data_IF_732230024678
#
_entry.id   IF_732230024678
#
_cell.length_a   1.000
_cell.length_b   1.000
_cell.length_c   1.000
_cell.angle_alpha   90.00
_cell.angle_beta   90.00
_cell.angle_gamma   90.00
#
_symmetry.space_group_name_H-M   'P 1'
#
loop_
_entity.id
_entity.type
_entity.pdbx_description
1 polymer ?
#
# COMPACT_ATOMS: atom_id res chain seq x y z
N UNK A 1 -8.14 -1.12 -18.81
CA UNK A 1 -8.41 0.07 -18.82
C UNK A 1 -8.64 0.83 -17.62
N UNK A 2 -7.50 2.24 -17.45
CA UNK A 2 -7.73 2.71 -16.36
C UNK A 2 -9.07 3.35 -15.62
N UNK A 3 -9.48 3.01 -14.10
CA UNK A 3 -10.44 3.28 -13.34
C UNK A 3 -10.46 4.62 -12.75
N UNK A 4 -9.03 4.99 -12.63
CA UNK A 4 -8.87 6.18 -11.75
C UNK A 4 -8.08 7.10 -12.04
N UNK A 5 -7.61 7.79 -12.80
CA UNK A 5 -6.78 8.70 -13.14
C UNK A 5 -7.04 9.94 -12.90
N UNK A 6 -5.31 10.69 -12.23
CA UNK A 6 -4.96 11.98 -11.76
C UNK A 6 -4.11 12.45 -12.57
N UNK A 7 -4.07 14.41 -12.78
CA UNK A 7 -3.56 14.46 -14.08
C UNK A 7 -2.93 15.67 -13.38
N UNK A 8 -1.66 16.42 -13.01
CA UNK A 8 -1.35 17.26 -12.34
C UNK A 8 -1.76 17.43 -11.06
N UNK A 9 -2.23 16.77 -10.03
CA UNK A 9 -3.00 16.66 -8.74
C UNK A 9 -2.63 17.49 -8.16
N UNK A 10 -2.84 18.56 -7.50
CA UNK A 10 -1.61 18.90 -6.30
C UNK A 10 -2.56 19.41 -5.33
N UNK A 11 -2.61 19.30 -4.14
CA UNK A 11 -3.40 19.58 -3.00
C UNK A 11 -2.61 20.91 -1.83
N UNK A 12 -2.61 22.50 -2.12
CA UNK A 12 -2.34 23.18 -0.77
C UNK A 12 -3.21 23.35 0.49
N UNK A 13 -3.00 23.21 1.44
CA UNK A 13 -3.79 23.48 2.53
C UNK A 13 -2.89 24.89 3.23
N UNK A 14 -4.02 26.28 3.37
CA UNK A 14 -3.59 27.53 3.53
C UNK A 14 -1.99 28.04 2.92
N UNK A 15 -1.54 28.62 3.29
CA UNK A 15 0.17 29.06 2.92
C UNK A 15 1.38 28.00 3.44
N UNK A 16 1.00 26.91 4.14
CA UNK A 16 1.86 26.85 4.65
C UNK A 16 2.19 25.15 4.19
N UNK A 17 1.02 24.11 3.53
CA UNK A 17 1.14 22.92 4.12
C UNK A 17 1.29 22.25 2.27
N UNK A 18 2.00 21.84 1.53
CA UNK A 18 1.80 21.27 0.46
C UNK A 18 1.89 19.73 0.59
N UNK A 19 0.46 19.40 0.48
CA UNK A 19 0.22 17.71 0.85
C UNK A 19 0.44 16.78 -0.50
N UNK A 20 -0.67 17.42 -1.57
CA UNK A 20 0.36 16.50 -2.78
C UNK A 20 1.00 17.63 -3.85
N UNK A 21 1.74 16.99 -4.55
CA UNK A 21 2.30 18.75 -5.27
C UNK A 21 2.74 17.55 -6.45
N UNK A 22 1.83 17.86 -7.90
CA UNK A 22 2.10 17.65 -9.29
C UNK A 22 1.87 16.07 -9.38
N UNK A 23 0.98 15.49 -8.56
CA UNK A 23 1.11 13.57 -9.09
C UNK A 23 -0.04 13.76 -9.79
N UNK A 24 0.79 12.59 -10.93
CA UNK A 24 0.51 12.44 -12.02
C UNK A 24 -0.09 10.64 -12.25
N UNK A 25 -0.87 9.66 -12.10
CA UNK A 25 -1.34 8.20 -12.14
C UNK A 25 -2.14 8.02 -12.62
N UNK A 26 -2.33 6.47 -12.84
CA UNK A 26 -3.50 5.64 -13.56
C UNK A 26 -3.73 4.47 -12.75
N UNK A 27 -4.72 4.16 -12.83
CA UNK A 27 -4.81 2.36 -11.76
C UNK A 27 -6.12 1.84 -12.96
N UNK A 28 -5.37 0.36 -13.13
CA UNK A 28 -6.02 -0.45 -13.96
C UNK A 28 -7.16 -0.92 -13.68
N UNK A 29 -8.37 -1.58 -13.97
CA UNK A 29 -9.29 -2.37 -13.36
C UNK A 29 -8.49 -4.05 -13.20
N UNK A 30 -9.59 -4.04 -12.26
CA UNK A 30 -9.07 -5.82 -11.52
C UNK A 30 -7.70 -5.87 -10.89
N UNK A 31 -6.92 -4.52 -10.31
CA UNK A 31 -5.75 -5.04 -9.65
C UNK A 31 -6.01 -4.53 -8.16
N UNK A 32 -4.95 -4.96 -7.36
CA UNK A 32 -4.77 -4.59 -6.33
C UNK A 32 -3.93 -3.31 -5.79
N UNK A 33 -3.64 -2.14 -5.97
CA UNK A 33 -2.90 -0.81 -6.02
C UNK A 33 -2.48 -0.22 -4.73
N UNK A 34 -1.36 -0.68 -4.54
CA UNK A 34 -0.51 -0.16 -3.05
C UNK A 34 -0.80 1.23 -2.81
N UNK A 35 -0.80 2.43 -2.18
CA UNK A 35 -0.61 3.86 -2.12
C UNK A 35 0.46 3.33 -1.17
N UNK A 36 1.68 3.69 -1.67
CA UNK A 36 2.83 3.53 -0.22
C UNK A 36 3.75 4.96 0.29
N UNK A 37 4.02 4.80 1.26
CA UNK A 37 4.92 5.98 1.78
C UNK A 37 5.32 6.31 3.36
N UNK A 38 5.95 7.02 3.68
CA UNK A 38 5.89 7.36 4.92
C UNK A 38 4.84 7.99 5.64
N UNK A 39 4.52 8.48 7.07
CA UNK A 39 3.51 9.46 7.04
C UNK A 39 3.69 10.95 7.06
N UNK A 40 2.46 11.20 6.39
CA UNK A 40 2.50 12.49 5.94
C UNK A 40 2.97 12.48 4.26
N UNK A 41 3.47 11.69 3.48
CA UNK A 41 3.79 11.39 2.07
C UNK A 41 2.63 12.04 1.01
N UNK A 42 1.19 12.05 1.55
CA UNK A 42 -0.15 12.50 0.86
C UNK A 42 -0.75 11.67 0.61
N UNK A 43 -0.65 10.69 1.11
CA UNK A 43 -1.32 9.58 0.54
C UNK A 43 -3.18 9.59 0.96
N UNK A 44 -3.69 9.32 2.34
CA UNK A 44 -4.69 9.85 3.06
C UNK A 44 -5.45 11.43 1.74
N UNK A 45 -4.37 12.31 1.95
CA UNK A 45 -5.17 13.19 0.72
C UNK A 45 -5.37 13.04 -0.72
N UNK A 46 -4.99 12.40 -1.07
CA UNK A 46 -4.81 11.84 -2.15
C UNK A 46 -6.13 11.26 -2.47
N UNK A 47 -6.37 10.03 -1.71
CA UNK A 47 -7.43 9.01 -1.20
C UNK A 47 -8.24 10.25 -1.46
N UNK A 48 -8.48 10.67 -0.53
CA UNK A 48 -9.59 11.69 -0.21
C UNK A 48 -10.12 12.99 -1.35
N UNK A 49 -8.86 12.87 -1.96
CA UNK A 49 -9.45 13.67 -3.38
C UNK A 49 -9.72 13.21 -4.31
N UNK A 50 -9.28 11.54 -4.60
CA UNK A 50 -10.17 10.48 -5.32
C UNK A 50 -11.46 10.15 -5.02
N UNK A 51 -11.80 10.11 -3.82
CA UNK A 51 -13.05 10.57 -3.26
C UNK A 51 -13.91 11.73 -2.70
N UNK A 52 -13.27 13.12 -4.08
CA UNK A 52 -14.13 13.79 -4.19
C UNK A 52 -14.10 14.51 -2.70
N UNK A 53 -13.93 14.18 -1.31
CA UNK A 53 -14.25 14.66 -0.05
C UNK A 53 -13.28 16.21 0.44
N UNK A 54 -11.86 15.54 -0.46
CA UNK A 54 -11.32 17.37 -0.52
C UNK A 54 -10.71 17.58 -1.83
N UNK A 55 -11.18 19.09 -2.99
CA UNK A 55 -11.07 19.63 -3.96
C UNK A 55 -9.62 19.59 -3.82
N UNK A 56 -9.13 19.01 -5.05
CA UNK A 56 -7.68 19.78 -5.46
C UNK A 56 -7.17 21.24 -5.68
N UNK A 57 -6.25 21.42 -5.13
CA UNK A 57 -5.64 23.37 -5.73
C UNK A 57 -5.57 23.35 -7.05
N UNK A 58 -5.40 22.31 -7.33
CA UNK A 58 -5.10 22.21 -9.20
C UNK A 58 -5.25 20.90 -10.20
N UNK A 59 -5.09 20.65 -11.10
CA UNK A 59 -5.08 19.05 -11.95
C UNK A 59 -6.16 18.93 -11.85
N UNK A 60 -6.74 17.20 -12.19
CA UNK A 60 -7.67 16.76 -11.96
C UNK A 60 -7.72 15.33 -11.60
N UNK A 61 -8.82 14.79 -11.37
CA UNK A 61 -8.80 13.10 -10.71
C UNK A 61 -10.26 12.67 -10.80
N UNK A 62 -10.24 11.74 -11.53
CA UNK A 62 -11.45 10.57 -12.42
C UNK A 62 -11.53 9.26 -11.62
N UNK A 63 -12.40 8.81 -11.09
CA UNK A 63 -13.08 7.86 -11.00
C UNK A 63 -13.91 7.24 -12.04
N UNK A 64 -13.96 5.49 -12.55
CA UNK A 64 -14.61 5.15 -13.47
C UNK A 64 -14.85 6.24 -14.15
N UNK A 65 -14.10 7.02 -15.35
CA UNK A 65 -14.19 7.53 -16.18
C UNK A 65 -14.72 9.16 -15.73
N UNK A 66 -15.12 9.55 -14.23
CA UNK A 66 -15.65 10.36 -13.90
C UNK A 66 -15.47 11.24 -12.45
N UNK A 67 -15.58 12.52 -12.44
CA UNK A 67 -15.29 13.30 -11.32
C UNK A 67 -16.39 12.42 -9.92
N UNK A 68 -15.89 11.54 -8.84
CA UNK A 68 -16.52 11.55 -7.69
C UNK A 68 -17.88 11.93 -7.40
N UNK A 69 -17.84 13.55 -7.79
CA UNK A 69 -19.08 14.09 -7.74
C UNK A 69 -20.16 13.56 -8.77
N UNK A 70 -19.78 13.17 -9.56
CA UNK A 70 -20.63 13.58 -11.05
C UNK A 70 -20.95 11.77 -11.07
N UNK A 71 -20.51 11.09 -10.56
CA UNK A 71 -21.13 9.60 -10.50
C UNK A 71 -22.53 10.07 -10.11
N UNK A 72 -23.38 8.89 -10.77
CA UNK A 72 -24.50 8.26 -10.12
C UNK A 72 -24.51 7.00 -9.24
N UNK A 73 -25.40 7.55 -8.31
CA UNK A 73 -25.23 6.47 -7.10
C UNK A 73 -23.95 5.64 -7.17
N UNK A 74 -22.89 6.77 -6.29
CA UNK A 74 -21.61 6.71 -6.26
C UNK A 74 -21.59 5.55 -5.26
N UNK A 75 -22.29 5.60 -3.89
CA UNK A 75 -22.04 4.64 -2.93
C UNK A 75 -22.57 3.32 -3.90
N UNK A 76 -23.05 2.71 -4.64
CA UNK A 76 -23.30 1.46 -5.36
C UNK A 76 -21.79 1.45 -6.26
N UNK A 77 -21.03 2.06 -6.45
CA UNK A 77 -20.12 2.29 -7.47
C UNK A 77 -18.34 1.80 -6.63
N UNK A 78 -18.24 2.88 -5.50
CA UNK A 78 -16.91 3.01 -5.02
C UNK A 78 -17.52 2.88 -3.50
N UNK A 79 -17.06 1.62 -3.30
CA UNK A 79 -16.50 1.61 -1.37
C UNK A 79 -15.72 2.41 -1.39
N UNK A 80 -15.43 2.89 0.38
CA UNK A 80 -14.51 3.58 0.84
C UNK A 80 -14.17 3.12 2.33
N UNK A 81 -13.31 3.01 2.67
CA UNK A 81 -13.01 2.94 4.41
C UNK A 81 -12.00 4.06 4.82
N UNK A 82 -11.72 5.06 5.14
CA UNK A 82 -11.00 6.28 5.85
C UNK A 82 -10.51 5.90 7.13
N UNK A 83 -11.83 5.28 7.51
CA UNK A 83 -11.20 5.59 9.31
C UNK A 83 -12.64 4.60 9.45
N UNK A 84 -12.37 3.07 10.78
CA UNK A 84 -12.35 2.20 10.95
C UNK A 84 -13.63 2.73 12.42
N UNK A 85 -12.86 3.72 12.88
CA UNK A 85 -13.70 4.43 14.19
C UNK A 85 -14.69 5.02 14.40
N UNK A 86 -15.40 5.27 13.05
CA UNK A 86 -16.85 6.43 12.53
C UNK A 86 -18.20 5.52 13.41
N UNK A 87 -18.25 4.33 13.59
CA UNK A 87 -19.47 4.01 14.16
C UNK A 87 -19.85 4.19 15.72
N UNK A 88 -20.85 4.31 15.97
CA UNK A 88 -21.48 4.89 17.28
C UNK A 88 -21.79 3.29 18.17
N UNK A 89 -20.99 3.25 19.16
CA UNK A 89 -20.71 2.13 19.94
C UNK A 89 -21.74 1.44 20.57
N UNK A 90 -23.25 2.22 20.79
CA UNK A 90 -23.76 1.55 21.19
C UNK A 90 -24.74 1.06 20.73
N UNK A 91 -24.63 1.33 19.03
CA UNK A 91 -25.20 0.47 18.01
C UNK A 91 -24.70 -0.94 17.56
N UNK A 92 -25.43 -2.01 17.56
CA UNK A 92 -24.95 -3.47 17.02
C UNK A 92 -24.65 -3.14 15.96
N UNK A 93 -23.68 -3.83 15.20
CA UNK A 93 -22.90 -3.81 13.89
C UNK A 93 -23.77 -3.88 12.95
N UNK A 94 -24.87 -4.81 13.01
CA UNK A 94 -26.06 -4.74 11.90
C UNK A 94 -26.59 -3.55 12.15
N UNK A 95 -27.27 -3.00 13.10
CA UNK A 95 -28.28 -1.61 12.87
C UNK A 95 -27.10 -0.36 12.64
N UNK A 96 -25.61 -0.27 12.58
CA UNK A 96 -25.01 0.77 12.39
C UNK A 96 -24.68 0.04 10.50
N UNK A 97 -25.14 -1.26 10.26
CA UNK A 97 -24.66 -1.27 8.65
C UNK A 97 -26.34 -0.86 8.34
N UNK A 98 -27.46 -1.06 8.45
CA UNK A 98 -28.74 -0.77 8.24
C UNK A 98 -28.56 0.43 8.04
N UNK A 99 -28.49 1.85 9.34
CA UNK A 99 -28.22 2.78 8.84
C UNK A 99 -27.55 3.84 7.48
N UNK A 100 -26.10 3.00 7.43
CA UNK A 100 -25.58 3.34 6.09
C UNK A 100 -26.17 2.86 5.30
N UNK A 101 -27.11 1.68 4.85
CA UNK A 101 -27.69 1.39 3.85
C UNK A 101 -28.82 1.94 3.61
N UNK A 102 -29.68 2.26 4.42
CA UNK A 102 -30.82 3.21 4.22
C UNK A 102 -30.81 4.57 4.14
N UNK A 103 -29.47 5.31 4.24
CA UNK A 103 -29.17 6.60 4.20
C UNK A 103 -28.27 6.44 2.38
N UNK A 104 -28.40 5.38 2.16
CA UNK A 104 -27.49 5.00 0.71
C UNK A 104 -28.71 4.83 -0.05
N UNK A 105 -29.69 4.32 0.16
CA UNK A 105 -30.87 3.93 -0.61
C UNK A 105 -30.43 2.06 -1.21
N UNK A 106 -29.28 1.58 0.07
CA UNK A 106 -29.04 0.31 -0.04
C UNK A 106 -30.10 -0.49 0.05
N UNK A 107 -30.89 -1.73 -0.10
CA UNK A 107 -31.55 -2.66 0.32
C UNK A 107 -31.11 -3.26 1.69
N UNK A 108 -31.86 -3.62 2.55
CA UNK A 108 -31.68 -4.07 3.93
C UNK A 108 -31.34 -5.56 4.13
N UNK A 109 -31.48 -6.71 2.98
CA UNK A 109 -31.01 -7.90 2.70
C UNK A 109 -29.51 -7.85 2.19
N UNK A 110 -29.10 -6.49 1.96
CA UNK A 110 -27.38 -6.67 1.51
C UNK A 110 -26.76 -6.54 2.92
N UNK A 111 -27.23 -6.14 3.98
CA UNK A 111 -26.98 -5.97 5.16
C UNK A 111 -26.12 -7.69 6.30
N UNK A 112 -26.85 -8.35 5.93
CA UNK A 112 -26.90 -9.61 6.16
C UNK A 112 -25.90 -10.58 5.54
N UNK A 113 -25.76 -10.71 3.92
CA UNK A 113 -25.06 -10.39 3.02
C UNK A 113 -23.61 -10.08 2.91
N UNK A 114 -23.43 -8.67 3.20
CA UNK A 114 -21.71 -7.84 3.74
C UNK A 114 -21.27 -8.82 5.30
N UNK A 115 -22.61 -8.88 6.16
CA UNK A 115 -22.38 -9.29 7.31
C UNK A 115 -21.26 -10.76 6.99
N UNK A 116 -21.74 -11.67 6.81
CA UNK A 116 -21.32 -12.94 6.31
C UNK A 116 -20.05 -12.72 5.34
N UNK A 117 -19.72 -11.88 4.76
CA UNK A 117 -18.90 -12.24 3.75
C UNK A 117 -17.72 -11.54 4.42
N UNK A 118 -17.69 -10.55 5.86
CA UNK A 118 -16.33 -10.10 6.40
C UNK A 118 -16.56 -11.06 7.92
N UNK A 119 -17.29 -12.28 7.69
CA UNK A 119 -17.24 -13.34 8.96
C UNK A 119 -17.81 -12.65 10.09
N UNK A 120 -18.62 -11.44 10.23
CA UNK A 120 -19.28 -10.91 11.69
C UNK A 120 -20.70 -11.30 11.63
N UNK A 121 -21.44 -12.21 10.61
CA UNK A 121 -22.83 -12.71 11.08
C UNK A 121 -22.93 -12.98 12.59
N UNK A 122 -22.21 -14.10 13.17
CA UNK A 122 -22.64 -14.44 14.78
C UNK A 122 -22.57 -13.06 15.79
N UNK A 123 -21.85 -12.19 15.47
CA UNK A 123 -22.10 -10.73 16.26
C UNK A 123 -22.48 -9.82 16.05
N UNK A 124 -23.46 -9.86 14.89
CA UNK A 124 -24.31 -9.29 14.32
C UNK A 124 -24.80 -8.28 15.34
N UNK A 125 -25.41 -9.23 16.15
CA UNK A 125 -26.65 -8.65 17.72
C UNK A 125 -25.65 -7.54 18.35
N UNK A 126 -24.15 -8.01 18.86
CA UNK A 126 -23.42 -7.40 19.55
C UNK A 126 -23.14 -5.50 19.17
N UNK A 127 -23.24 -5.01 20.50
CA UNK A 127 -22.63 -3.55 20.08
C UNK A 127 -21.38 -3.41 20.02
N UNK A 128 -20.91 -2.82 18.79
CA UNK A 128 -20.06 -2.13 18.27
C UNK A 128 -18.92 -1.82 19.65
N UNK A 129 -19.43 -1.05 20.35
CA UNK A 129 -18.50 -0.68 21.85
C UNK A 129 -17.53 -1.70 22.23
N UNK A 130 -17.97 -3.04 22.11
CA UNK A 130 -17.56 -4.35 22.69
C UNK A 130 -16.67 -5.48 21.62
N UNK A 131 -16.67 -4.41 20.00
CA UNK A 131 -15.77 -4.77 19.02
C UNK A 131 -14.47 -5.11 19.48
N UNK A 132 -13.58 -5.89 19.25
CA UNK A 132 -12.21 -5.41 18.85
C UNK A 132 -12.13 -4.66 17.77
N UNK A 133 -10.69 -4.26 17.97
CA UNK A 133 -10.37 -3.63 16.79
C UNK A 133 -10.35 -4.34 15.02
N UNK A 134 -9.39 -5.46 15.47
CA UNK A 134 -10.24 -6.27 13.61
C UNK A 134 -11.78 -6.62 13.63
N UNK A 135 -12.78 -6.61 14.56
CA UNK A 135 -14.19 -7.10 14.20
C UNK A 135 -14.30 -4.85 13.79
N UNK A 136 -14.23 -4.25 14.74
CA UNK A 136 -14.23 -2.82 13.75
C UNK A 136 -13.87 -2.49 12.53
N UNK A 137 -12.42 -3.22 12.21
CA UNK A 137 -11.98 -3.04 10.40
C UNK A 137 -13.05 -4.04 9.93
N UNK A 138 -13.35 -5.12 10.40
CA UNK A 138 -13.89 -5.97 9.48
C UNK A 138 -15.51 -5.56 9.32
N UNK A 139 -16.44 -4.51 10.00
CA UNK A 139 -17.41 -4.12 10.00
C UNK A 139 -17.21 -2.52 9.23
N UNK A 140 -16.11 -1.86 9.59
CA UNK A 140 -15.79 -0.98 8.40
C UNK A 140 -15.74 -1.34 6.72
N UNK A 141 -15.27 -2.21 6.60
CA UNK A 141 -15.30 -3.05 5.02
C UNK A 141 -16.23 -3.62 4.81
N UNK A 142 -17.44 -4.22 5.93
CA UNK A 142 -18.41 -4.90 5.32
C UNK A 142 -19.35 -2.91 4.81
N UNK A 143 -19.41 -2.23 5.44
CA UNK A 143 -20.00 -0.90 5.08
C UNK A 143 -19.60 -0.70 3.73
N UNK A 144 -18.11 -0.34 3.46
CA UNK A 144 -17.54 -0.19 2.27
C UNK A 144 -18.16 -1.32 0.95
N UNK A 145 -18.93 -2.31 1.17
CA UNK A 145 -18.74 -3.13 0.25
C UNK A 145 -20.61 -3.09 0.60
N UNK A 146 -21.63 -2.05 1.03
CA UNK A 146 -22.67 -2.16 0.97
C UNK A 146 -23.35 -2.33 -0.17
N UNK A 147 -22.84 -1.44 -1.21
CA UNK A 147 -23.05 -1.29 -2.39
C UNK A 147 -22.63 -2.16 -3.40
N UNK A 148 -21.93 -3.72 -3.24
CA UNK A 148 -21.22 -3.98 -4.43
C UNK A 148 -20.85 -2.93 -5.38
N UNK A 149 -19.71 -2.68 -4.37
CA UNK A 149 -18.64 -1.55 -5.39
C UNK A 149 -17.93 -2.41 -6.60
N UNK A 150 -17.93 -1.45 -7.49
CA UNK A 150 -16.73 -2.07 -8.76
C UNK A 150 -15.08 -1.46 -8.26
N UNK A 151 -15.23 -0.29 -7.26
CA UNK A 151 -13.94 -0.19 -6.69
C UNK A 151 -13.80 0.05 -5.09
N UNK A 152 -13.09 -0.04 -4.30
CA UNK A 152 -12.71 0.06 -2.96
C UNK A 152 -11.20 0.67 -2.91
N UNK A 153 -11.48 1.91 -2.13
CA UNK A 153 -10.69 2.61 -1.33
C UNK A 153 -10.57 2.55 -0.25
N UNK A 154 -9.16 2.28 0.15
CA UNK A 154 -9.21 2.09 2.11
C UNK A 154 -7.69 2.79 2.04
N UNK A 155 -8.09 3.05 3.60
CA UNK A 155 -7.09 4.18 3.95
C UNK A 155 -6.33 3.48 4.91
N UNK A 156 -4.82 3.31 5.22
CA UNK A 156 -4.23 1.88 6.17
C UNK A 156 -4.96 1.06 6.94
N UNK A 157 -6.04 0.14 6.11
CA UNK A 157 -6.59 -0.67 6.53
C UNK A 157 -6.24 -1.69 7.47
N UNK A 158 -5.10 -1.90 7.27
CA UNK A 158 -4.15 -2.64 8.34
C UNK A 158 -3.76 -2.66 9.85
N UNK A 159 -3.96 -1.43 10.29
CA UNK A 159 -3.82 -0.98 11.25
C UNK A 159 -4.26 -1.33 12.34
N UNK A 160 -3.86 -1.65 13.34
CA UNK A 160 -4.33 -1.99 14.78
C UNK A 160 -4.81 -3.66 14.40
N UNK A 161 -4.42 -4.20 13.48
CA UNK A 161 -4.96 -5.63 13.37
C UNK A 161 -3.36 -6.78 13.92
N UNK A 162 -3.77 -7.87 14.22
CA UNK A 162 -2.87 -8.71 14.89
C UNK A 162 -2.12 -9.64 13.13
N UNK A 163 -1.68 -10.64 13.74
CA UNK A 163 -0.99 -11.90 12.63
C UNK A 163 -2.34 -12.04 11.51
N UNK A 164 -2.97 -12.53 12.52
CA UNK A 164 -4.15 -13.11 11.64
C UNK A 164 -4.70 -12.41 10.89
N UNK A 165 -6.24 -11.40 11.83
CA UNK A 165 -6.11 -10.12 11.05
C UNK A 165 -5.96 -9.71 10.10
N UNK A 166 -4.35 -9.83 10.04
CA UNK A 166 -3.65 -9.25 8.31
C UNK A 166 -3.53 -10.12 7.69
N UNK A 167 -3.74 -11.60 7.70
CA UNK A 167 -3.72 -12.53 7.01
C UNK A 167 -4.79 -12.68 6.24
N UNK A 168 -6.14 -12.41 7.22
CA UNK A 168 -7.50 -12.81 6.55
C UNK A 168 -7.58 -11.36 5.88
N UNK A 169 -7.41 -10.09 6.32
CA UNK A 169 -7.55 -8.88 5.15
C UNK A 169 -6.91 -9.43 3.45
N UNK A 170 -5.73 -9.60 3.91
CA UNK A 170 -4.61 -9.87 2.76
C UNK A 170 -5.53 -11.08 1.55
N UNK A 171 -6.51 -11.92 2.50
CA UNK A 171 -7.10 -13.15 1.71
C UNK A 171 -8.23 -12.62 0.97
N UNK A 172 -8.56 -11.45 1.80
CA UNK A 172 -10.12 -10.86 1.40
C UNK A 172 -9.64 -10.18 -0.05
N UNK A 173 -9.36 -9.04 0.47
CA UNK A 173 -8.49 -8.08 -0.74
C UNK A 173 -8.05 -8.93 -2.11
N UNK A 174 -7.73 -10.40 -2.28
CA UNK A 174 -6.98 -10.74 -3.10
C UNK A 174 -8.46 -11.50 -3.87
N UNK A 175 -9.74 -12.48 -2.83
CA UNK A 175 -10.44 -12.77 -3.35
C UNK A 175 -11.34 -11.79 -4.05
N UNK A 176 -11.49 -10.40 -3.47
CA UNK A 176 -12.13 -9.33 -4.12
C UNK A 176 -11.24 -8.84 -5.66
N UNK A 177 -10.33 -8.58 -5.82
CA UNK A 177 -9.56 -8.58 -6.99
C UNK A 177 -9.96 -9.76 -7.89
N UNK A 178 -9.88 -10.85 -7.46
CA UNK A 178 -10.20 -12.10 -8.53
C UNK A 178 -12.03 -12.13 -9.20
N UNK A 179 -12.39 -11.59 -8.00
CA UNK A 179 -13.70 -10.80 -9.14
C UNK A 179 -13.71 -9.37 -10.03
N UNK A 180 -12.89 -9.33 -10.31
CA UNK A 180 -12.62 -7.87 -11.24
C UNK A 180 -12.66 -7.03 -10.49
N UNK A 181 -13.17 -6.50 -8.98
CA UNK A 181 -13.32 -5.76 -8.46
C UNK A 181 -11.35 -4.85 -8.42
N UNK A 182 -11.60 -3.49 -8.68
CA UNK A 182 -10.20 -2.61 -8.27
C UNK A 182 -10.35 -2.90 -7.02
N UNK A 183 -9.31 -2.47 -6.09
CA UNK A 183 -8.83 -2.02 -4.67
C UNK A 183 -7.95 -1.71 -4.35
N UNK A 184 -8.16 -0.25 -3.95
CA UNK A 184 -6.33 0.91 -3.77
C UNK A 184 -6.60 1.30 -2.39
N UNK A 185 -5.24 0.72 -1.73
CA UNK A 185 -5.27 0.68 -0.35
C UNK A 185 -3.63 1.90 -0.05
N UNK A 186 -3.89 1.96 1.16
CA UNK A 186 -2.88 2.71 1.28
C UNK A 186 -2.13 2.34 2.65
N UNK A 187 -0.94 2.12 2.90
CA UNK A 187 0.26 1.70 3.60
C UNK A 187 1.31 2.31 3.96
N UNK A 188 1.81 2.70 4.99
CA UNK A 188 3.63 2.96 5.92
C UNK A 188 4.05 1.69 5.88
N UNK A 189 3.40 0.56 6.14
CA UNK A 189 4.56 -0.25 6.30
C UNK A 189 4.42 -1.17 4.79
N UNK A 190 5.49 -1.01 3.84
CA UNK A 190 6.16 -1.61 2.65
C UNK A 190 6.17 -3.10 2.38
N UNK A 191 6.73 -3.63 3.70
CA UNK A 191 6.71 -5.27 3.80
C UNK A 191 5.36 -5.66 3.99
N UNK A 192 4.13 -5.50 4.32
CA UNK A 192 2.96 -5.82 4.60
C UNK A 192 1.85 -5.53 3.20
N UNK A 193 2.31 -4.87 2.60
CA UNK A 193 1.64 -4.64 1.07
C UNK A 193 2.60 -5.25 0.01
N UNK A 194 3.32 -5.50 0.30
CA UNK A 194 4.40 -6.07 -1.05
C UNK A 194 3.98 -7.68 -1.29
N UNK A 195 2.98 -8.38 -0.32
CA UNK A 195 2.32 -9.62 -0.53
C UNK A 195 1.05 -9.42 -1.33
N UNK A 196 0.79 -8.76 -0.93
CA UNK A 196 -0.38 -8.31 -1.68
C UNK A 196 -1.11 -7.68 -2.83
N UNK A 197 -0.55 -6.68 -3.21
CA UNK A 197 -0.51 -5.56 -4.08
C UNK A 197 0.19 -6.57 -5.14
N UNK A 198 -0.75 -5.94 -6.70
CA UNK A 198 0.00 -5.87 -8.10
C UNK A 198 0.31 -5.19 -8.17
N UNK A 199 0.25 -3.59 -8.12
CA UNK A 199 0.95 -2.44 -7.96
C UNK A 199 1.05 -1.20 -7.63
N UNK A 200 1.67 -0.60 -7.53
CA UNK A 200 2.15 0.54 -6.50
C UNK A 200 2.51 1.80 -7.24
N UNK A 201 2.16 2.79 -5.89
CA UNK A 201 2.25 4.17 -6.40
C UNK A 201 3.01 4.58 -4.89
N UNK A 202 4.46 5.01 -5.18
CA UNK A 202 5.10 5.23 -4.09
C UNK A 202 4.91 6.82 -4.15
N UNK A 203 4.99 6.74 -2.77
CA UNK A 203 4.39 9.02 -2.41
C UNK A 203 5.89 9.14 -1.89
N UNK A 204 6.33 10.46 -1.57
CA UNK A 204 7.04 10.92 -0.44
C UNK A 204 6.80 12.38 -0.42
N UNK A 205 6.62 12.83 0.91
CA UNK A 205 6.66 14.19 0.58
C UNK A 205 5.67 15.34 -0.43
N UNK A 206 4.50 14.26 -0.48
CA UNK A 206 3.59 15.54 -1.31
C UNK A 206 3.43 14.55 -3.11
N UNK A 207 4.90 14.23 -2.93
CA UNK A 207 5.25 13.83 -4.86
C UNK A 207 5.34 12.13 -4.96
N UNK A 208 4.56 12.07 -6.47
CA UNK A 208 4.61 10.51 -7.15
C UNK A 208 6.26 10.20 -7.45
N UNK A 209 7.04 9.57 -6.54
CA UNK A 209 8.23 8.74 -6.54
C UNK A 209 8.78 7.73 -8.20
N UNK A 210 7.34 6.64 -8.08
CA UNK A 210 7.43 5.75 -9.13
C UNK A 210 6.25 5.40 -8.95
N UNK A 211 5.71 4.16 -10.12
CA UNK A 211 4.35 3.71 -10.20
C UNK A 211 4.88 2.96 -11.36
N UNK A 212 3.99 1.59 -11.04
CA UNK A 212 3.51 0.18 -11.71
C UNK A 212 3.87 -1.14 -11.36
N UNK A 213 3.84 -2.09 -11.70
CA UNK A 213 3.99 -3.37 -11.19
C UNK A 213 5.02 -3.54 -10.13
N UNK A 214 4.82 -4.30 -8.88
CA UNK A 214 5.31 -4.74 -7.83
C UNK A 214 7.24 -5.40 -8.42
N UNK A 215 6.62 -6.57 -9.31
CA UNK A 215 7.33 -7.27 -9.46
C UNK A 215 8.33 -6.61 -10.96
N UNK A 216 8.04 -5.61 -11.67
CA UNK A 216 9.12 -4.95 -12.50
C UNK A 216 9.46 -3.32 -11.62
N UNK A 217 9.27 -3.25 -10.42
CA UNK A 217 9.89 -2.50 -9.28
C UNK A 217 11.50 -2.57 -8.76
N UNK A 218 10.85 -4.33 -8.09
CA UNK A 218 11.57 -4.98 -7.69
C UNK A 218 12.55 -5.65 -8.27
N UNK A 219 12.06 -5.81 -9.75
CA UNK A 219 13.60 -6.25 -10.33
C UNK A 219 14.25 -4.78 -11.10
N UNK A 220 14.07 -3.86 -11.04
CA UNK A 220 14.89 -2.41 -11.52
C UNK A 220 15.72 -2.31 -10.59
N UNK A 221 15.71 -2.80 -8.89
CA UNK A 221 16.31 -2.73 -7.66
C UNK A 221 17.87 -3.27 -8.26
N UNK A 222 19.13 -2.84 -8.60
CA UNK A 222 19.94 -4.00 -8.73
C UNK A 222 20.05 -4.76 -7.35
N UNK A 223 20.66 -6.11 -7.57
CA UNK A 223 20.73 -7.12 -6.49
C UNK A 223 21.83 -6.73 -5.52
N UNK A 224 21.58 -7.00 -4.85
CA UNK A 224 22.45 -7.00 -3.10
C UNK A 224 23.05 -7.88 -3.00
N UNK A 225 24.50 -8.16 -2.96
CA UNK A 225 25.42 -9.69 -2.48
C UNK A 225 25.34 -9.38 -1.47
N UNK A 226 24.96 -10.08 0.17
CA UNK A 226 25.40 -10.06 1.20
C UNK A 226 26.39 -10.96 1.63
N UNK A 227 27.72 -10.57 1.82
CA UNK A 227 28.67 -11.43 2.18
C UNK A 227 29.03 -10.95 3.87
N UNK A 228 29.10 -12.30 4.63
CA UNK A 228 29.81 -12.27 5.71
C UNK A 228 31.65 -12.65 6.15
N UNK A 229 32.51 -11.90 5.98
CA UNK A 229 33.37 -12.82 6.48
C UNK A 229 34.36 -12.06 7.66
N UNK A 230 35.24 -13.48 8.31
CA UNK A 230 35.74 -12.39 9.59
C UNK A 230 36.99 -11.90 8.94
N UNK A 231 37.25 -11.89 8.05
CA UNK A 231 38.54 -10.35 7.28
C UNK A 231 37.28 -9.66 6.23
N UNK A 232 36.14 -9.04 6.93
CA UNK A 232 35.64 -8.05 6.17
C UNK A 232 35.81 -6.97 5.84
N UNK A 233 37.02 -6.61 6.27
CA UNK A 233 38.05 -5.07 5.84
C UNK A 233 38.49 -5.63 4.35
N UNK A 234 39.35 -7.18 4.44
CA UNK A 234 40.26 -7.25 3.37
C UNK A 234 39.46 -7.45 2.33
N UNK A 235 38.08 -7.61 2.47
CA UNK A 235 36.94 -8.40 1.09
C UNK A 235 36.54 -7.51 0.98
N UNK A 236 36.17 -5.84 2.16
CA UNK A 236 35.37 -4.70 1.31
C UNK A 236 36.57 -4.09 0.20
N UNK A 237 38.15 -3.91 0.98
CA UNK A 237 39.16 -3.53 -0.33
C UNK A 237 39.10 -3.59 -1.31
N UNK A 238 38.94 -5.54 -1.34
CA UNK A 238 39.45 -6.08 -2.46
C UNK A 238 38.44 -6.33 -3.60
N UNK A 239 37.33 -5.94 -3.25
CA UNK A 239 35.38 -5.57 -3.82
C UNK A 239 35.78 -4.39 -4.40
N UNK A 240 36.30 -3.41 -3.76
CA UNK A 240 36.84 -2.12 -3.98
C UNK A 240 37.38 -1.43 -5.36
N UNK A 241 38.84 -2.36 -4.90
CA UNK A 241 39.47 -2.26 -6.00
C UNK A 241 39.16 -2.78 -7.32
N UNK A 242 38.09 -4.30 -7.28
CA UNK A 242 37.89 -4.94 -8.00
C UNK A 242 36.81 -3.94 -8.60
N UNK A 243 36.06 -2.44 -8.35
CA UNK A 243 34.97 -1.55 -9.32
C UNK A 243 33.63 -1.74 -8.56
N UNK A 244 33.24 -2.91 -7.55
CA UNK A 244 32.10 -3.01 -6.57
C UNK A 244 31.64 -1.94 -5.48
N UNK A 245 30.63 -1.36 -5.20
CA UNK A 245 30.13 -0.74 -4.62
C UNK A 245 29.74 -1.15 -2.92
N UNK A 246 30.44 -1.19 -1.87
CA UNK A 246 30.77 -1.81 -1.06
C UNK A 246 30.37 -1.13 0.24
N UNK A 247 29.37 -1.45 0.70
CA UNK A 247 28.14 -0.82 2.08
C UNK A 247 28.49 -1.59 3.03
N UNK A 248 28.99 -1.11 4.70
CA UNK A 248 29.11 -2.19 5.59
C UNK A 248 27.90 -1.96 6.13
N UNK A 249 27.13 -2.76 7.04
CA UNK A 249 25.66 -3.59 7.00
C UNK A 249 26.30 -4.22 8.78
N UNK A 250 25.98 -3.54 9.69
CA UNK A 250 26.64 -4.33 11.31
C UNK A 250 27.78 -5.41 11.19
N UNK A 251 27.99 -6.80 10.59
CA UNK A 251 28.64 -7.78 10.55
C UNK A 251 28.85 -8.21 9.40
N UNK A 252 28.27 -7.79 8.43
CA UNK A 252 28.11 -8.32 6.73
C UNK A 252 28.26 -7.34 6.18
N UNK A 253 28.87 -7.45 4.54
CA UNK A 253 28.92 -6.26 3.49
C UNK A 253 27.60 -6.45 2.60
N UNK A 254 26.90 -5.33 2.14
CA UNK A 254 26.42 -5.16 0.88
C UNK A 254 27.20 -4.86 -0.17
N UNK A 255 27.29 -5.71 -1.44
CA UNK A 255 28.04 -5.64 -2.26
C UNK A 255 27.25 -5.11 -3.48
N UNK A 256 27.11 -4.03 -4.29
CA UNK A 256 26.43 -3.75 -5.32
C UNK A 256 27.30 -4.14 -6.81
N UNK A 257 26.78 -4.41 -7.89
CA UNK A 257 27.75 -4.47 -9.14
C UNK A 257 27.89 -6.38 -9.49
N UNK A 258 28.94 -6.81 -8.91
CA UNK A 258 28.92 -8.11 -8.97
C UNK A 258 28.11 -8.97 -8.46
N UNK A 259 27.85 -10.36 -8.81
CA UNK A 259 27.03 -11.31 -8.93
C UNK A 259 27.50 -12.22 -7.55
N UNK A 260 26.92 -13.15 -6.77
CA UNK A 260 27.48 -13.86 -5.53
C UNK A 260 28.58 -14.94 -6.26
N UNK A 261 28.25 -15.20 -7.02
CA UNK A 261 29.24 -15.60 -7.93
C UNK A 261 31.03 -15.51 -8.18
N UNK A 262 30.93 -14.09 -7.79
CA UNK A 262 32.17 -12.93 -8.81
C UNK A 262 32.73 -12.38 -7.57
N UNK A 263 31.79 -12.41 -6.09
CA UNK A 263 32.36 -12.19 -5.27
C UNK A 263 32.35 -13.50 -4.35
N UNK A 264 32.42 -14.55 -4.63
CA UNK A 264 32.98 -15.79 -4.19
C UNK A 264 34.15 -16.20 -4.76
N UNK A 265 34.65 -16.43 -6.07
CA UNK A 265 35.71 -16.08 -6.98
C UNK A 265 37.03 -15.24 -6.27
N UNK A 266 36.49 -13.64 -5.88
CA UNK A 266 37.07 -13.18 -5.86
C UNK A 266 37.84 -13.28 -4.03
N UNK A 267 37.11 -13.55 -3.15
CA UNK A 267 36.93 -13.93 -1.77
C UNK A 267 38.01 -15.42 -2.11
N UNK A 268 38.23 -16.55 -2.69
CA UNK A 268 38.99 -17.30 -2.83
C UNK A 268 40.20 -16.84 -3.00
N UNK A 269 40.67 -16.09 -4.57
CA UNK A 269 41.60 -15.85 -4.70
C UNK A 269 42.76 -15.05 -3.95
N UNK A 270 41.94 -13.85 -2.95
CA UNK A 270 42.23 -13.60 -2.48
C UNK A 270 42.71 -14.29 -0.34
N UNK A 271 42.55 -15.69 -0.31
CA UNK A 271 42.47 -16.82 0.35
C UNK A 271 41.62 -16.27 1.60
N UNK A 272 40.20 -15.45 1.55
CA UNK A 272 39.40 -14.83 2.58
C UNK A 272 38.22 -16.03 2.84
N UNK A 273 37.93 -16.36 4.05
CA UNK A 273 37.09 -17.32 4.25
C UNK A 273 35.18 -16.39 4.08
N UNK A 274 34.52 -16.86 3.90
CA UNK A 274 33.25 -16.45 3.43
C UNK A 274 32.31 -17.14 4.80
N UNK A 275 31.60 -16.89 5.65
CA UNK A 275 30.81 -17.69 6.18
C UNK A 275 29.28 -17.36 5.72
N UNK A 276 28.87 -16.61 5.20
CA UNK A 276 27.69 -16.43 4.43
C UNK A 276 27.66 -15.67 2.90
N UNK A 277 27.02 -16.09 2.04
CA UNK A 277 27.25 -15.23 0.83
C UNK A 277 26.26 -15.80 0.06
N UNK A 278 25.35 -14.96 -0.29
CA UNK A 278 24.16 -14.72 -0.86
C UNK A 278 23.53 -13.52 -1.59
N UNK A 279 22.42 -13.83 -2.94
CA UNK A 279 21.94 -12.49 -3.34
C UNK A 279 20.44 -12.21 -2.87
N UNK A 280 20.68 -10.95 -1.67
CA UNK A 280 19.42 -10.83 -1.50
C UNK A 280 18.11 -9.88 -2.84
N UNK A 281 17.15 -10.05 -3.07
CA UNK A 281 16.72 -9.18 -3.66
C UNK A 281 16.18 -8.40 -2.96
N UNK A 282 15.68 -7.06 -3.60
CA UNK A 282 16.31 -5.48 -2.70
C UNK A 282 14.51 -5.80 -2.05
N UNK A 283 13.76 -5.27 -1.11
CA UNK A 283 12.97 -4.85 -0.63
C UNK A 283 12.42 -4.05 -1.47
N UNK A 284 11.27 -3.60 -1.01
CA UNK A 284 9.94 -2.41 -1.51
C UNK A 284 10.92 -1.17 -0.42
N UNK A 285 11.03 -1.43 0.57
CA UNK A 285 11.54 -0.88 1.63
C UNK A 285 13.26 -0.18 0.99
N UNK A 286 14.11 -1.28 0.43
CA UNK A 286 15.45 -0.79 -0.12
C UNK A 286 15.24 0.31 -1.50
N UNK A 287 14.32 -0.24 -1.81
CA UNK A 287 13.55 0.63 -3.50
C UNK A 287 13.32 2.19 -2.89
N UNK A 288 12.55 1.97 -2.28
CA UNK A 288 12.18 3.12 -1.79
C UNK A 288 13.08 4.06 -1.28
N UNK A 289 14.18 3.76 -0.13
CA UNK A 289 15.17 4.41 0.35
C UNK A 289 16.08 4.44 -0.52
N UNK A 290 16.46 4.02 -1.73
CA UNK A 290 17.17 3.92 -3.06
C UNK A 290 16.66 5.55 -3.71
N UNK A 291 15.21 5.51 -4.25
CA UNK A 291 14.21 6.29 -5.04
C UNK A 291 14.43 7.85 -4.47
N UNK A 292 14.40 7.54 -2.59
CA UNK A 292 13.68 8.55 -2.00
C UNK A 292 15.39 9.58 -1.92
N UNK A 293 16.29 8.65 -1.63
CA UNK A 293 17.89 9.04 -1.39
C UNK A 293 18.32 9.75 -2.97
N UNK A 294 18.17 9.34 -3.51
CA UNK A 294 18.59 9.79 -5.41
C UNK A 294 18.29 11.08 -5.27
N UNK A 295 17.20 11.40 -5.16
CA UNK A 295 16.40 12.67 -5.36
C UNK A 295 16.56 13.25 -4.54
N UNK A 296 17.41 13.09 -3.29
CA UNK A 296 18.03 14.14 -2.22
C UNK A 296 19.26 15.17 -2.76
N UNK A 297 19.90 14.44 -3.70
CA UNK A 297 21.53 14.52 -3.94
C UNK A 297 21.35 15.98 -5.67
N UNK A 298 20.16 15.76 -6.00
CA UNK A 298 19.61 16.31 -7.44
C UNK A 298 18.32 18.57 -6.54
#
# INVERSE_FOLDING_TARGET
MSVIAAEHLTKRFGKKVLAVDDASFSIESGTITGVLGPNGAGKTTTLRMILGLVRPTSGSVTILGSRYRELRAPAARVGALLDASGFHPGRSGRNALRVIATGAGIPNARVDEVLRLVELEGDARRRVGAYSTGMKQRLALAAALLGDPEVLVQDEPANGLDPEGMLWLRKFLRHLADQARTVLVSSHVLAEVEQTVDDVLIMSKGRLLAQGPISRLASSAQPVVRARSPQAEKLAAALVSAGAAVNRLDDALAVRGPSAAEVGELAHAQGLALHELFTETPSLEDLFLQIAGTRRQQ
#
